data_IF_575491000345
#
_entry.id   IF_575491000345
#
_cell.length_a   1.000
_cell.length_b   1.000
_cell.length_c   1.000
_cell.angle_alpha   90.00
_cell.angle_beta   90.00
_cell.angle_gamma   90.00
#
_symmetry.space_group_name_H-M   'P 1'
#
loop_
_entity.id
_entity.type
_entity.pdbx_description
1 polymer ?
#
# COMPACT_ATOMS: atom_id res chain seq x y z
N UNK A 1 6.17 7.03 10.11
CA UNK A 1 7.51 7.91 9.15
C UNK A 1 7.31 7.45 7.92
N UNK A 2 7.16 7.70 6.54
CA UNK A 2 7.71 7.16 5.57
C UNK A 2 8.73 7.10 5.14
N UNK A 3 9.02 6.39 4.09
CA UNK A 3 10.14 6.37 3.38
C UNK A 3 9.64 6.17 1.56
N UNK A 4 10.93 7.05 0.59
CA UNK A 4 10.72 6.97 -0.44
C UNK A 4 11.96 6.23 -0.98
N UNK A 5 11.82 5.22 -1.52
CA UNK A 5 13.24 4.39 -2.45
C UNK A 5 12.45 4.28 -3.69
N UNK A 6 13.43 3.38 -4.71
CA UNK A 6 13.72 2.82 -5.55
C UNK A 6 13.77 1.27 -5.28
N UNK A 7 12.89 0.42 -6.01
CA UNK A 7 12.78 -1.22 -6.08
C UNK A 7 13.70 -1.51 -7.36
N UNK A 8 14.79 -2.16 -7.78
CA UNK A 8 15.43 -2.47 -8.48
C UNK A 8 15.92 -3.51 -9.14
N UNK A 9 16.31 -4.26 -9.74
CA UNK A 9 16.80 -5.65 -9.80
C UNK A 9 17.91 -5.56 -10.44
N UNK A 10 19.45 -6.55 -10.06
CA UNK A 10 20.35 -6.49 -10.50
C UNK A 10 20.64 -6.89 -11.76
N UNK A 11 19.87 -8.29 -12.28
CA UNK A 11 20.05 -8.92 -13.68
C UNK A 11 19.43 -8.22 -14.83
N UNK A 12 17.95 -7.65 -14.46
CA UNK A 12 17.62 -7.22 -15.49
C UNK A 12 17.15 -5.55 -15.53
N UNK A 13 16.21 -4.80 -16.04
CA UNK A 13 16.13 -3.28 -16.54
C UNK A 13 15.11 -2.99 -15.56
N UNK A 14 14.37 -4.04 -14.52
CA UNK A 14 13.13 -3.33 -13.65
C UNK A 14 13.42 -2.32 -12.64
N UNK A 15 12.94 -1.45 -12.54
CA UNK A 15 13.19 -0.36 -11.36
C UNK A 15 11.67 0.03 -11.39
N UNK A 16 11.34 0.49 -9.82
CA UNK A 16 9.95 1.16 -9.88
C UNK A 16 10.23 2.27 -8.97
N UNK A 17 10.53 3.39 -8.67
CA UNK A 17 10.15 4.25 -7.09
C UNK A 17 9.01 3.85 -6.09
N UNK A 18 8.79 3.71 -5.36
CA UNK A 18 7.79 3.03 -4.13
C UNK A 18 7.68 4.38 -2.81
N UNK A 19 6.53 4.26 -2.30
CA UNK A 19 6.66 5.01 -1.09
C UNK A 19 5.88 3.79 0.09
N UNK A 20 6.78 3.94 1.33
CA UNK A 20 6.34 2.97 2.17
C UNK A 20 5.91 3.91 3.30
N UNK A 21 5.05 3.68 4.21
CA UNK A 21 4.52 3.95 5.60
C UNK A 21 3.78 5.36 5.70
N UNK A 22 3.65 5.79 6.59
CA UNK A 22 3.23 6.58 7.00
C UNK A 22 3.60 8.40 7.45
N UNK A 23 2.74 9.20 6.38
CA UNK A 23 3.00 10.58 7.36
C UNK A 23 2.00 11.55 7.95
N UNK A 24 2.44 12.59 8.15
CA UNK A 24 1.02 13.07 8.96
C UNK A 24 -0.56 13.30 8.51
N UNK A 25 -0.25 13.56 7.39
CA UNK A 25 -1.60 13.66 6.43
C UNK A 25 -2.72 11.77 6.31
N UNK A 26 -2.01 11.26 7.05
CA UNK A 26 -2.81 10.05 7.61
C UNK A 26 -3.11 9.84 9.20
N UNK A 27 -2.56 10.42 9.71
CA UNK A 27 -3.09 10.60 11.19
C UNK A 27 -4.42 10.98 11.59
N UNK A 28 -5.42 11.75 10.89
CA UNK A 28 -6.54 11.78 11.05
C UNK A 28 -7.64 11.19 9.54
N UNK A 29 -8.72 10.83 9.78
CA UNK A 29 -9.55 10.78 8.79
C UNK A 29 -10.08 12.00 7.96
N UNK A 30 -10.46 12.96 8.57
CA UNK A 30 -10.16 14.42 7.91
C UNK A 30 -8.88 15.10 6.99
N UNK A 31 -8.01 14.63 7.54
CA UNK A 31 -6.63 14.36 6.89
C UNK A 31 -6.83 13.82 5.46
N UNK A 32 -7.09 12.41 5.71
CA UNK A 32 -6.90 11.00 4.52
C UNK A 32 -8.17 11.68 3.42
N UNK A 33 -8.93 12.22 3.90
CA UNK A 33 -10.58 12.21 3.38
C UNK A 33 -10.36 13.42 2.14
N UNK A 34 -9.13 14.26 2.35
CA UNK A 34 -8.68 15.55 1.63
C UNK A 34 -8.14 14.64 0.17
N UNK A 35 -7.29 13.61 0.05
CA UNK A 35 -6.08 13.10 -0.85
C UNK A 35 -6.37 11.81 -0.97
N UNK A 36 -7.67 11.15 -0.76
CA UNK A 36 -7.48 9.45 -0.80
C UNK A 36 -8.25 9.69 -2.22
N UNK A 37 -8.20 9.15 -2.75
CA UNK A 37 -8.30 9.00 -4.39
C UNK A 37 -9.85 8.46 -4.71
N UNK A 38 -9.97 6.84 -3.77
CA UNK A 38 -10.81 6.03 -4.08
C UNK A 38 -12.13 5.95 -3.29
N UNK A 39 -13.25 6.88 -4.37
CA UNK A 39 -14.69 7.25 -4.01
C UNK A 39 -15.39 6.39 -2.93
N UNK A 40 -15.36 5.06 -3.09
CA UNK A 40 -15.84 4.08 -1.93
C UNK A 40 -15.24 4.38 -0.61
N UNK A 41 -13.88 3.96 -0.67
CA UNK A 41 -13.16 4.32 0.65
C UNK A 41 -13.18 5.70 1.07
N UNK A 42 -13.92 7.07 0.41
CA UNK A 42 -14.34 8.54 0.84
C UNK A 42 -15.43 8.25 1.14
N UNK A 43 -16.62 7.70 1.19
CA UNK A 43 -17.59 7.51 1.42
C UNK A 43 -17.35 6.43 2.69
N UNK A 44 -17.09 5.79 2.86
CA UNK A 44 -16.36 4.91 4.26
C UNK A 44 -16.08 5.63 4.91
N UNK A 45 -14.85 5.93 5.05
CA UNK A 45 -14.35 7.18 5.33
C UNK A 45 -15.49 8.48 6.48
N UNK A 46 -16.22 8.83 5.46
CA UNK A 46 -17.37 9.86 5.85
C UNK A 46 -18.20 9.17 7.01
N UNK A 47 -18.69 8.06 6.55
CA UNK A 47 -19.53 6.80 7.68
C UNK A 47 -19.08 6.92 8.60
N UNK A 48 -17.82 6.57 9.01
CA UNK A 48 -16.48 6.09 9.79
C UNK A 48 -16.33 6.88 11.21
N UNK A 49 -16.07 8.02 10.37
CA UNK A 49 -15.93 9.64 10.96
C UNK A 49 -17.39 9.65 12.02
N UNK A 50 -18.26 9.59 11.57
CA UNK A 50 -19.55 9.83 12.55
C UNK A 50 -19.49 8.68 13.77
N UNK A 51 -18.83 7.62 14.22
CA UNK A 51 -18.60 6.60 15.11
C UNK A 51 -17.82 7.42 15.75
N UNK A 52 -18.14 6.98 17.19
CA UNK A 52 -17.23 7.58 18.37
C UNK A 52 -15.85 6.36 18.32
N UNK A 53 -16.50 5.34 18.01
CA UNK A 53 -15.39 4.01 18.38
C UNK A 53 -14.57 3.60 17.57
N UNK A 54 -14.58 4.06 16.03
CA UNK A 54 -13.90 3.83 15.23
C UNK A 54 -12.56 4.01 15.11
N UNK A 55 -12.10 3.27 15.09
CA UNK A 55 -10.09 2.98 14.61
C UNK A 55 -9.64 2.64 13.10
N UNK A 56 -8.80 2.99 12.88
CA UNK A 56 -8.50 2.63 11.38
C UNK A 56 -6.61 2.73 11.37
N UNK A 57 -6.62 2.00 10.30
CA UNK A 57 -5.33 1.92 9.98
C UNK A 57 -4.78 2.52 8.18
N UNK A 58 -3.90 3.45 8.31
CA UNK A 58 -3.45 4.13 6.48
C UNK A 58 -2.07 4.10 6.53
N UNK A 59 -1.48 3.70 5.18
CA UNK A 59 -0.11 3.66 4.56
C UNK A 59 0.23 3.44 3.45
N UNK A 60 0.82 3.65 2.70
CA UNK A 60 1.76 3.50 1.71
C UNK A 60 2.06 2.04 1.75
N UNK A 61 1.86 0.86 0.73
CA UNK A 61 2.36 0.25 0.91
C UNK A 61 2.91 -0.49 -0.10
N UNK A 62 3.25 -1.95 -0.60
CA UNK A 62 3.23 -2.67 -2.34
C UNK A 62 2.61 -4.05 -1.99
N UNK A 63 1.47 -3.92 -2.52
CA UNK A 63 0.79 -5.03 -2.91
C UNK A 63 1.32 -5.81 -4.11
N UNK A 64 1.40 -7.17 -3.45
CA UNK A 64 1.84 -8.24 -4.76
C UNK A 64 0.99 -9.17 -5.24
N UNK A 65 0.74 -9.14 -6.94
CA UNK A 65 -0.03 -9.97 -7.34
C UNK A 65 0.34 -11.19 -7.24
N UNK A 66 -0.68 -11.99 -6.50
CA UNK A 66 -0.16 -13.41 -6.25
C UNK A 66 -0.44 -14.51 -7.97
N UNK A 67 -1.13 -13.86 -9.13
CA UNK A 67 -0.65 -14.64 -9.97
C UNK A 67 0.02 -14.19 -11.15
N UNK A 68 0.37 -12.88 -11.28
CA UNK A 68 1.63 -12.20 -11.81
C UNK A 68 2.88 -11.90 -11.40
N UNK A 69 2.76 -11.65 -10.47
CA UNK A 69 3.90 -10.85 -9.04
C UNK A 69 3.50 -9.70 -9.42
N UNK A 70 3.12 -8.67 -10.25
CA UNK A 70 2.97 -6.80 -10.11
C UNK A 70 3.21 -6.70 -8.84
N UNK A 71 4.01 -5.35 -8.13
CA UNK A 71 3.96 -4.75 -7.74
C UNK A 71 3.39 -3.51 -8.03
N UNK A 72 2.28 -3.26 -6.79
CA UNK A 72 1.67 -2.04 -6.78
C UNK A 72 1.53 -1.88 -6.08
N UNK A 73 2.52 -0.40 -5.86
CA UNK A 73 2.66 0.76 -4.73
C UNK A 73 0.85 1.50 -4.24
N UNK A 74 0.54 1.47 -3.76
CA UNK A 74 -0.75 1.81 -3.02
C UNK A 74 -1.34 2.04 -1.48
N UNK A 75 -2.22 2.58 -1.24
CA UNK A 75 -2.75 2.86 -0.23
C UNK A 75 -3.41 1.91 0.76
N UNK A 76 -3.21 1.01 1.81
CA UNK A 76 -4.08 0.13 2.90
C UNK A 76 -4.63 1.36 3.62
N UNK A 77 -6.04 1.23 3.55
CA UNK A 77 -7.00 1.79 4.14
C UNK A 77 -8.02 0.56 4.79
N UNK A 78 -7.96 0.46 6.46
CA UNK A 78 -8.71 -0.50 7.51
C UNK A 78 -9.03 0.63 8.13
N UNK A 79 -10.41 0.46 8.04
CA UNK A 79 -11.24 1.04 9.26
C UNK A 79 -12.64 -0.17 9.99
N UNK A 80 -12.52 0.02 11.23
CA UNK A 80 -13.28 -0.88 12.34
C UNK A 80 -14.11 0.12 13.34
N UNK A 81 -15.37 -0.41 13.53
CA UNK A 81 -16.07 0.10 14.43
C UNK A 81 -16.92 -1.10 14.72
N UNK A 82 -16.76 -1.40 16.38
CA UNK A 82 -17.36 -2.84 16.67
C UNK A 82 -17.37 -4.03 16.19
N UNK A 83 -17.93 -4.43 15.51
CA UNK A 83 -18.33 -5.39 14.15
C UNK A 83 -18.26 -5.46 13.03
N UNK A 84 -18.21 -3.61 12.66
CA UNK A 84 -17.91 -3.56 11.13
C UNK A 84 -16.84 -3.14 10.68
N UNK A 85 -16.32 -3.51 9.91
CA UNK A 85 -15.25 -3.85 8.85
C UNK A 85 -14.91 -3.28 7.56
N UNK A 86 -14.61 -1.83 7.52
CA UNK A 86 -13.90 -1.71 5.61
C UNK A 86 -12.79 -2.21 5.10
N UNK A 87 -12.05 -2.45 4.30
CA UNK A 87 -10.43 -2.21 3.92
C UNK A 87 -11.14 -2.31 2.46
N UNK A 88 -10.23 -1.36 1.75
CA UNK A 88 -10.08 -0.95 0.65
C UNK A 88 -9.37 -2.09 -0.38
N UNK A 89 -9.34 -2.59 -1.89
CA UNK A 89 -9.38 -3.43 -2.67
C UNK A 89 -8.84 -2.92 -3.56
N UNK A 90 -8.08 -3.88 -4.37
CA UNK A 90 -7.33 -3.54 -5.62
C UNK A 90 -7.11 -4.43 -6.56
N UNK A 91 -7.49 -4.20 -7.84
CA UNK A 91 -7.35 -5.18 -8.81
C UNK A 91 -6.10 -5.30 -9.48
N UNK A 92 -5.46 -6.43 -9.73
CA UNK A 92 -4.27 -6.47 -10.68
C UNK A 92 -3.98 -5.36 -11.73
N UNK A 93 -3.44 -4.07 -11.78
CA UNK A 93 -3.65 -3.78 -13.05
C UNK A 93 -2.91 -4.53 -14.88
N UNK A 94 -2.12 -5.72 -14.46
CA UNK A 94 -1.53 -6.48 -15.52
C UNK A 94 -2.80 -7.57 -15.73
N UNK A 95 -3.26 -8.32 -14.59
CA UNK A 95 -4.10 -9.46 -14.86
C UNK A 95 -5.64 -8.99 -14.21
N UNK A 96 -5.69 -8.15 -13.94
CA UNK A 96 -7.36 -8.04 -13.20
C UNK A 96 -7.53 -8.97 -12.22
N UNK A 97 -6.78 -9.70 -11.76
CA UNK A 97 -6.88 -10.80 -10.40
C UNK A 97 -6.99 -9.98 -9.08
N UNK A 98 -7.81 -9.72 -8.55
CA UNK A 98 -8.11 -9.22 -7.26
C UNK A 98 -6.81 -9.34 -6.23
N UNK A 99 -6.29 -8.39 -5.84
CA UNK A 99 -4.91 -8.25 -5.00
C UNK A 99 -5.17 -8.68 -3.16
N UNK A 100 -3.91 -9.17 -2.27
CA UNK A 100 -4.76 -9.54 -1.79
C UNK A 100 -4.93 -8.12 -1.19
N UNK A 101 -5.67 -8.55 0.25
CA UNK A 101 -6.22 -7.33 1.13
C UNK A 101 -5.14 -6.47 1.71
N UNK A 102 -3.99 -7.01 2.23
CA UNK A 102 -3.12 -6.17 2.79
C UNK A 102 -1.61 -6.46 2.25
N UNK A 103 -1.09 -5.38 2.10
CA UNK A 103 0.32 -5.74 1.82
C UNK A 103 1.38 -6.60 2.68
N UNK A 104 2.22 -7.16 2.05
CA UNK A 104 3.21 -8.00 2.70
C UNK A 104 4.15 -7.03 3.69
N UNK A 105 4.17 -6.63 4.29
CA UNK A 105 5.61 -5.02 4.83
C UNK A 105 6.11 -6.17 5.43
N UNK A 106 6.53 -7.08 6.06
CA UNK A 106 7.52 -7.78 6.15
C UNK A 106 8.88 -8.47 5.63
N UNK A 107 7.91 -8.33 4.22
CA UNK A 107 8.53 -8.95 3.24
C UNK A 107 9.37 -8.33 2.77
N UNK A 108 8.52 -6.98 2.13
CA UNK A 108 9.29 -5.56 1.66
C UNK A 108 10.00 -5.02 2.39
N UNK A 109 10.26 -5.14 4.02
CA UNK A 109 10.97 -4.53 5.02
C UNK A 109 12.56 -5.64 4.65
N UNK A 110 12.35 -6.81 4.39
CA UNK A 110 13.55 -7.64 4.43
C UNK A 110 13.70 -8.04 3.31
N UNK A 111 13.32 -7.23 2.38
CA UNK A 111 13.84 -7.12 0.70
C UNK A 111 13.91 -8.36 0.15
N UNK A 112 12.96 -9.44 0.49
CA UNK A 112 12.76 -10.71 0.01
C UNK A 112 11.81 -10.58 -1.18
N UNK A 113 11.61 -9.65 -1.86
CA UNK A 113 10.91 -9.37 -3.18
C UNK A 113 11.07 -9.81 -4.50
N UNK A 114 10.48 -11.34 -5.06
CA UNK A 114 11.42 -11.35 -6.43
C UNK A 114 11.30 -10.24 -7.08
N UNK A 115 11.68 -10.05 -8.45
CA UNK A 115 11.50 -9.20 -9.27
C UNK A 115 10.01 -9.80 -10.70
N UNK A 116 9.49 -8.93 -10.26
CA UNK A 116 8.42 -9.80 -11.31
C UNK A 116 8.61 -9.55 -12.64
N UNK A 117 9.55 -9.04 -13.44
CA UNK A 117 10.23 -9.05 -14.92
C UNK A 117 10.61 -10.27 -15.11
N UNK A 118 12.10 -10.55 -14.18
CA UNK A 118 12.78 -11.91 -14.31
C UNK A 118 12.40 -13.26 -13.69
N UNK A 119 12.01 -12.80 -12.40
CA UNK A 119 11.94 -14.00 -11.24
C UNK A 119 13.06 -14.62 -10.85
N UNK A 120 14.13 -13.63 -11.30
CA UNK A 120 15.53 -14.67 -11.24
C UNK A 120 16.44 -14.12 -10.10
N UNK A 121 16.37 -12.82 -9.07
CA UNK A 121 16.73 -12.30 -7.96
C UNK A 121 15.31 -11.48 -7.46
N UNK A 122 15.49 -11.54 -6.07
CA UNK A 122 15.45 -10.11 -5.09
C UNK A 122 15.49 -9.13 -5.58
N UNK A 123 14.47 -8.19 -5.04
CA UNK A 123 14.54 -7.17 -5.71
C UNK A 123 16.00 -6.10 -4.85
N UNK A 124 16.71 -4.95 -4.90
CA UNK A 124 16.85 -4.35 -3.91
C UNK A 124 15.91 -2.95 -3.69
N UNK A 125 16.04 -2.16 -2.12
CA UNK A 125 15.36 -1.11 -2.31
C UNK A 125 16.44 0.06 -1.74
N UNK A 126 16.43 0.88 -2.59
CA UNK A 126 17.65 2.34 -2.46
C UNK A 126 16.55 3.23 -1.99
N UNK A 127 16.89 3.30 -0.56
CA UNK A 127 16.00 4.69 0.18
C UNK A 127 16.57 5.91 -0.39
N UNK A 128 16.19 7.09 -0.42
CA UNK A 128 16.69 8.41 -1.07
C UNK A 128 15.37 9.54 -0.22
N UNK A 129 14.95 9.23 0.60
CA UNK A 129 14.01 10.55 0.53
C UNK A 129 13.59 9.61 2.29
N UNK A 130 13.48 10.61 3.42
CA UNK A 130 12.56 10.06 4.41
C UNK A 130 11.18 11.16 4.46
N UNK A 131 10.37 10.65 4.69
CA UNK A 131 9.02 11.85 4.78
C UNK A 131 7.89 12.10 6.08
N UNK A 132 7.39 12.42 6.09
CA UNK A 132 6.46 12.93 7.11
C UNK A 132 4.92 13.45 6.38
#
# INVERSE_FOLDING_TARGET
MGVAGTLSCKQCAYSQNVFLGIGFRYMDLNSILEWYEQEEGRQHIREYMSREDTIFECYDGIYVCEQCKYLLNGIFLELKSGDDMYTNRYDCPRCSTQMPTKPPLDEVESGQLDCPACGETTLEMNLYMDWD
#
